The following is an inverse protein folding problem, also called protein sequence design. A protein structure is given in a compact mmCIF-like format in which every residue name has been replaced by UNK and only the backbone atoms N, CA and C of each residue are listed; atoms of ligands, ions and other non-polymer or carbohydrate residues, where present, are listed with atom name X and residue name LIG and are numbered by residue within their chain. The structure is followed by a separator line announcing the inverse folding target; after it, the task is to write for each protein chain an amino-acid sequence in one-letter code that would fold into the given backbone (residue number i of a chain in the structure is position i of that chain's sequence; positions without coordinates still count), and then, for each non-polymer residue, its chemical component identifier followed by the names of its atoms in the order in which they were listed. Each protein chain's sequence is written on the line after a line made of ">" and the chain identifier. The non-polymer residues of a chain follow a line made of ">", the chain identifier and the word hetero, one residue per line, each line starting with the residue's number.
data_IF_354270256452
#
_entry.id   IF_354270256452
#
_cell.length_a   1.000
_cell.length_b   1.000
_cell.length_c   1.000
_cell.angle_alpha   90.00
_cell.angle_beta   90.00
_cell.angle_gamma   90.00
#
_symmetry.space_group_name_H-M   'P 1'
#
loop_
_entity.id
_entity.type
_entity.pdbx_description
1 polymer ?
#
# COMPACT_ATOMS: atom_id res chain seq x y z
N UNK A 1 22.07 -4.80 -5.29
CA UNK A 1 23.35 -5.69 -5.72
C UNK A 1 22.48 -6.96 -6.10
N UNK A 2 22.82 -7.57 -7.05
CA UNK A 2 22.41 -8.93 -7.84
C UNK A 2 23.04 -10.05 -6.91
N UNK A 3 22.20 -11.42 -6.40
CA UNK A 3 23.32 -12.49 -5.91
C UNK A 3 23.87 -13.28 -6.98
N UNK A 4 24.65 -13.93 -6.53
CA UNK A 4 25.11 -15.17 -7.85
C UNK A 4 23.50 -15.81 -8.27
N UNK A 5 23.02 -15.78 -7.94
CA UNK A 5 21.33 -16.52 -8.23
C UNK A 5 20.65 -15.67 -9.47
N UNK A 6 21.38 -14.57 -9.82
CA UNK A 6 20.06 -13.39 -10.51
C UNK A 6 19.07 -12.83 -8.82
N UNK A 7 19.18 -13.70 -7.83
CA UNK A 7 18.09 -12.62 -7.05
C UNK A 7 18.57 -10.97 -6.61
N UNK A 8 17.38 -10.28 -6.13
CA UNK A 8 17.53 -9.39 -5.40
C UNK A 8 16.88 -9.21 -4.06
N UNK A 9 17.05 -7.81 -3.49
CA UNK A 9 16.53 -7.22 -2.24
C UNK A 9 16.19 -6.10 -2.67
N UNK A 10 15.07 -5.67 -2.46
CA UNK A 10 14.68 -4.08 -2.60
C UNK A 10 14.50 -4.04 -1.49
N UNK A 11 15.12 -2.64 -0.38
CA UNK A 11 14.81 -1.61 0.55
C UNK A 11 13.51 -0.98 0.66
N UNK A 12 12.10 -1.02 1.11
CA UNK A 12 11.47 -0.07 0.77
C UNK A 12 11.19 0.78 2.24
N UNK A 13 10.58 1.83 2.36
CA UNK A 13 10.30 2.72 3.54
C UNK A 13 9.13 3.57 2.89
N UNK A 14 7.92 2.95 3.13
CA UNK A 14 7.19 3.82 3.26
C UNK A 14 6.53 4.27 4.25
N UNK A 15 6.71 5.94 4.09
CA UNK A 15 5.95 7.07 4.88
C UNK A 15 5.25 7.62 4.63
N UNK A 16 3.72 7.54 5.07
CA UNK A 16 2.46 8.18 4.51
C UNK A 16 2.59 9.95 5.36
N UNK A 17 3.42 10.26 5.83
CA UNK A 17 3.62 11.92 6.27
C UNK A 17 2.68 11.99 7.44
N UNK A 18 1.84 13.00 7.06
CA UNK A 18 1.29 13.70 8.13
C UNK A 18 -0.65 13.62 8.68
N UNK A 19 -0.75 12.15 7.42
CA UNK A 19 -2.25 11.35 7.80
C UNK A 19 -2.44 11.45 9.25
N UNK A 20 -3.66 11.50 9.60
CA UNK A 20 -3.88 11.62 11.46
C UNK A 20 -4.46 10.12 11.16
N UNK A 21 -5.95 9.25 10.15
CA UNK A 21 -6.02 8.64 10.13
C UNK A 21 -6.33 7.93 8.90
N UNK A 22 -5.28 6.68 8.45
CA UNK A 22 -4.78 6.19 7.56
C UNK A 22 -5.66 4.96 7.73
N UNK A 23 -6.83 4.91 7.27
CA UNK A 23 -8.06 3.24 7.26
C UNK A 23 -7.07 2.71 6.82
N UNK A 24 -6.81 2.64 5.44
CA UNK A 24 -5.84 1.69 4.69
C UNK A 24 -4.84 1.81 4.06
N UNK A 25 -3.53 1.54 3.82
CA UNK A 25 -2.98 1.36 2.62
C UNK A 25 -2.83 0.21 2.12
N UNK A 26 -2.40 -0.13 0.67
CA UNK A 26 -2.31 -1.04 -0.44
C UNK A 26 -1.16 -0.98 -0.90
N UNK A 27 -0.37 -2.21 -0.75
CA UNK A 27 0.54 -2.40 -1.28
C UNK A 27 0.36 -3.62 -2.58
N UNK A 28 0.04 -3.49 -4.13
CA UNK A 28 0.01 -4.60 -4.77
C UNK A 28 1.29 -4.39 -5.56
N UNK A 29 1.98 -5.95 -5.59
CA UNK A 29 3.22 -5.82 -6.16
C UNK A 29 3.26 -7.12 -7.53
N UNK A 30 3.83 -6.36 -8.19
CA UNK A 30 3.16 -7.31 -9.36
C UNK A 30 5.18 -7.65 -10.17
N UNK A 31 5.35 -9.17 -10.27
CA UNK A 31 6.42 -9.06 -10.65
C UNK A 31 7.62 -10.48 -10.08
N UNK A 32 8.84 -10.54 -10.14
CA UNK A 32 9.35 -11.53 -9.69
C UNK A 32 9.33 -12.04 -8.46
N UNK A 33 8.26 -11.19 -7.53
CA UNK A 33 8.16 -11.83 -6.11
C UNK A 33 8.54 -12.59 -5.40
N UNK A 34 9.88 -13.66 -4.78
CA UNK A 34 9.81 -14.80 -4.05
C UNK A 34 9.92 -14.70 -2.82
N UNK A 35 10.05 -13.47 -1.81
CA UNK A 35 9.80 -13.50 -0.88
C UNK A 35 9.47 -11.67 -0.37
N UNK A 36 9.45 -11.42 1.05
CA UNK A 36 8.96 -10.73 1.74
C UNK A 36 9.31 -10.24 2.94
N UNK A 37 9.29 -9.30 3.66
CA UNK A 37 9.39 -9.19 5.54
C UNK A 37 7.77 -9.09 5.98
N UNK A 38 6.59 -8.91 4.74
CA UNK A 38 5.36 -9.01 5.29
C UNK A 38 5.16 -10.23 5.71
N UNK A 39 3.81 -10.39 6.85
CA UNK A 39 2.69 -11.50 6.94
C UNK A 39 3.98 -12.93 7.36
N UNK A 40 4.68 -12.51 8.61
CA UNK A 40 5.84 -13.77 9.03
C UNK A 40 6.44 -13.96 8.41
N UNK A 41 6.65 -13.29 6.99
CA UNK A 41 7.99 -13.43 6.09
C UNK A 41 7.53 -14.89 5.15
N UNK A 42 6.25 -14.72 5.16
CA UNK A 42 5.39 -15.79 4.12
C UNK A 42 4.81 -14.81 3.31
N UNK A 43 4.59 -15.47 1.88
CA UNK A 43 3.85 -15.05 0.45
C UNK A 43 2.91 -15.35 0.75
N UNK A 44 1.36 -14.71 0.64
CA UNK A 44 0.56 -15.50 0.41
C UNK A 44 0.30 -16.16 -1.36
N UNK A 45 -0.91 -16.75 -1.28
CA UNK A 45 -0.60 -16.93 -3.13
C UNK A 45 -1.07 -15.40 -4.20
N UNK A 46 -0.73 -15.39 -4.92
CA UNK A 46 -0.93 -14.06 -5.49
C UNK A 46 -2.30 -14.40 -6.42
N UNK A 47 -2.90 -13.45 -6.15
CA UNK A 47 -4.08 -12.59 -6.94
C UNK A 47 -3.73 -12.31 -8.35
N UNK A 48 -5.38 -12.90 -9.13
CA UNK A 48 -5.02 -12.37 -10.73
C UNK A 48 -6.50 -12.12 -10.88
N UNK A 49 -6.61 -10.57 -11.26
CA UNK A 49 -7.80 -9.99 -11.88
C UNK A 49 -7.91 -10.19 -13.28
N UNK A 50 -9.29 -11.06 -13.75
CA UNK A 50 -9.14 -10.80 -15.20
C UNK A 50 -8.24 -10.96 -16.03
N UNK A 51 -7.29 -11.71 -16.03
CA UNK A 51 -6.56 -12.01 -16.60
C UNK A 51 -5.34 -10.97 -16.86
N UNK A 52 -5.12 -10.03 -15.84
CA UNK A 52 -3.84 -9.32 -15.58
C UNK A 52 -2.78 -10.52 -15.04
N UNK A 53 -1.86 -9.59 -14.80
CA UNK A 53 -0.86 -10.32 -13.99
C UNK A 53 -0.83 -10.76 -12.77
N UNK A 54 -0.28 -12.01 -12.46
CA UNK A 54 -0.26 -12.44 -10.77
C UNK A 54 0.34 -11.48 -10.19
N UNK A 55 -0.18 -10.79 -8.71
CA UNK A 55 0.18 -9.79 -8.24
C UNK A 55 0.16 -10.02 -6.44
N UNK A 56 0.82 -9.88 -5.84
CA UNK A 56 0.58 -9.98 -3.95
C UNK A 56 0.05 -8.62 -3.38
N UNK A 57 -0.81 -8.48 -2.88
CA UNK A 57 -1.45 -7.85 -1.96
C UNK A 57 -1.32 -7.77 -0.40
N UNK A 58 -0.99 -6.70 -0.09
CA UNK A 58 -0.24 -6.40 1.61
C UNK A 58 -1.12 -5.18 1.83
N UNK A 59 -2.11 -5.18 2.98
CA UNK A 59 -3.20 -4.12 3.37
C UNK A 59 -2.42 -3.69 4.74
N UNK A 60 -1.74 -2.25 4.93
CA UNK A 60 -1.54 -2.08 6.17
C UNK A 60 -2.76 -1.36 6.87
N UNK A 61 -2.86 -1.20 8.23
CA UNK A 61 -3.90 -0.50 8.54
C UNK A 61 -3.03 -0.30 10.39
N UNK A 62 -2.99 1.12 10.02
CA UNK A 62 -2.64 1.55 11.80
C UNK A 62 -2.40 3.24 11.39
N UNK A 63 -2.00 3.37 12.76
CA UNK A 63 -1.90 5.25 12.76
C UNK A 63 -0.49 5.25 12.15
N UNK A 64 -0.86 6.40 10.76
CA UNK A 64 0.15 6.96 9.85
C UNK A 64 1.79 7.09 10.76
N UNK A 65 1.97 7.58 11.47
CA UNK A 65 2.78 8.48 12.20
C UNK A 65 4.04 7.40 12.69
N UNK A 66 4.27 6.83 12.11
CA UNK A 66 4.79 5.47 12.44
C UNK A 66 5.69 5.36 10.79
N UNK A 67 7.07 5.26 9.90
CA UNK A 67 7.78 5.06 8.87
C UNK A 67 7.56 3.25 8.95
N UNK A 68 7.04 2.49 8.13
CA UNK A 68 6.57 1.11 7.53
C UNK A 68 8.16 0.83 7.19
N UNK A 69 9.00 -0.09 7.25
CA UNK A 69 10.17 -0.60 7.26
C UNK A 69 10.32 -1.65 6.44
N UNK A 70 10.36 -2.43 5.26
CA UNK A 70 10.31 -3.41 4.71
C UNK A 70 11.08 -3.89 3.63
N UNK A 71 11.61 -5.26 3.55
CA UNK A 71 12.09 -5.78 2.36
C UNK A 71 11.24 -6.88 1.18
N UNK A 72 11.60 -6.42 -0.28
CA UNK A 72 10.94 -7.30 -0.72
C UNK A 72 12.11 -8.53 -1.44
N UNK A 73 12.15 -9.48 -1.96
CA UNK A 73 13.06 -10.39 -2.78
C UNK A 73 12.43 -10.88 -3.72
N UNK A 74 13.31 -10.44 -4.92
CA UNK A 74 12.87 -10.81 -6.40
C UNK A 74 14.19 -11.98 -6.52
N UNK A 75 13.34 -12.96 -7.32
CA UNK A 75 14.04 -14.30 -7.53
C UNK A 75 15.13 -14.46 -9.10
N UNK A 76 14.71 -12.72 -9.60
CA UNK A 76 15.38 -12.02 -10.94
C UNK A 76 15.88 -10.70 -11.09
N UNK A 77 16.29 -10.50 -12.26
CA UNK A 77 16.43 -9.25 -12.36
C UNK A 77 14.95 -8.38 -13.34
N UNK A 78 13.91 -8.62 -13.15
CA UNK A 78 13.01 -8.46 -14.05
C UNK A 78 12.14 -7.58 -12.80
N UNK A 79 11.11 -6.48 -14.11
CA UNK A 79 11.19 -5.61 -13.08
C UNK A 79 10.11 -5.99 -11.79
N UNK A 80 9.99 -5.10 -10.42
CA UNK A 80 9.38 -5.26 -9.43
C UNK A 80 8.10 -4.09 -9.64
N UNK A 81 7.08 -4.10 -9.76
CA UNK A 81 6.39 -2.92 -10.07
C UNK A 81 5.57 -3.36 -8.58
N UNK A 82 5.25 -2.13 -7.71
CA UNK A 82 4.91 -1.98 -6.27
C UNK A 82 3.50 -0.69 -7.03
N UNK A 83 2.49 -0.76 -6.43
CA UNK A 83 1.54 -0.20 -6.95
C UNK A 83 1.08 0.15 -4.98
N UNK A 84 0.94 1.87 -4.77
CA UNK A 84 0.56 2.04 -3.29
C UNK A 84 -0.54 2.40 -3.35
N UNK A 85 -1.78 2.33 -3.39
CA UNK A 85 -2.99 2.89 -3.38
C UNK A 85 -3.28 3.16 -1.66
N UNK A 86 -3.94 4.56 -1.40
CA UNK A 86 -4.04 5.02 0.35
C UNK A 86 -5.36 5.57 0.43
N UNK A 87 -5.87 5.34 1.33
CA UNK A 87 -7.44 6.10 1.98
C UNK A 87 -7.19 6.50 3.11
N UNK A 88 -7.36 7.75 3.00
CA UNK A 88 -7.35 8.62 4.06
C UNK A 88 -8.70 9.21 4.41
N UNK A 89 -9.27 8.89 5.66
CA UNK A 89 -10.81 9.04 6.14
C UNK A 89 -10.32 10.29 7.23
N UNK A 90 -10.19 11.10 6.68
CA UNK A 90 -10.22 12.40 7.59
C UNK A 90 -11.35 13.23 7.50
N UNK A 91 -12.15 13.86 8.85
CA UNK A 91 -13.17 14.90 9.12
C UNK A 91 -11.99 16.20 9.30
N UNK A 92 -11.63 16.81 8.12
CA UNK A 92 -10.78 18.31 8.31
C UNK A 92 -12.15 18.87 8.97
N UNK A 93 -11.71 20.24 9.10
CA UNK A 93 -12.52 21.22 9.29
C UNK A 93 -13.88 21.65 8.46
N UNK A 94 -13.00 21.92 7.34
CA UNK A 94 -14.05 21.99 6.50
C UNK A 94 -15.05 20.36 5.90
N UNK A 95 -14.69 19.58 6.34
CA UNK A 95 -15.71 18.34 6.09
C UNK A 95 -17.05 18.63 7.48
N UNK A 96 -16.35 18.88 8.64
CA UNK A 96 -17.26 18.61 9.54
C UNK A 96 -17.96 19.90 9.48
N UNK A 97 -17.48 21.03 9.02
CA UNK A 97 -18.80 21.91 8.48
C UNK A 97 -19.65 22.03 7.16
N UNK A 98 -19.35 21.07 6.41
CA UNK A 98 -20.29 19.88 5.39
C UNK A 98 -20.67 19.63 6.11
N UNK A 99 -20.87 18.47 7.13
CA UNK A 99 -21.16 17.62 7.67
C UNK A 99 -22.54 18.45 8.50
N UNK A 100 -22.09 19.23 9.12
CA UNK A 100 -23.08 20.06 9.86
C UNK A 100 -24.08 20.61 9.28
N UNK A 101 -23.88 21.00 7.40
CA UNK A 101 -25.14 20.97 6.69
C UNK A 101 -26.35 20.35 6.84
N UNK A 102 -25.89 18.73 7.02
CA UNK A 102 -27.14 17.61 6.40
C UNK A 102 -27.67 17.49 8.08
N UNK A 103 -28.95 17.02 7.43
CA UNK A 103 -29.62 16.39 8.83
C UNK A 103 -29.03 15.84 9.45
N UNK A 104 -29.55 15.66 10.95
CA UNK A 104 -28.44 14.75 11.51
C UNK A 104 -28.92 13.17 11.45
N UNK A 105 -29.86 12.72 10.46
CA UNK A 105 -29.88 11.29 10.51
C UNK A 105 -29.19 11.02 8.75
N UNK A 106 -28.71 12.34 8.51
CA UNK A 106 -27.23 12.30 7.24
C UNK A 106 -26.05 11.75 7.81
N UNK A 107 -25.29 10.94 7.33
CA UNK A 107 -23.93 10.91 7.52
C UNK A 107 -23.32 11.20 6.51
N UNK A 108 -22.04 11.99 6.42
CA UNK A 108 -21.07 12.40 5.37
C UNK A 108 -19.58 11.89 5.48
N UNK A 109 -19.68 10.85 4.44
CA UNK A 109 -17.84 10.48 4.62
C UNK A 109 -17.13 11.42 3.35
N UNK A 110 -16.24 12.17 3.95
CA UNK A 110 -15.22 12.48 2.80
C UNK A 110 -14.00 11.79 3.22
N UNK A 111 -13.83 11.60 2.19
CA UNK A 111 -12.16 11.18 1.68
C UNK A 111 -10.97 11.17 0.92
N UNK A 112 -9.82 11.22 1.08
CA UNK A 112 -9.12 11.56 0.22
C UNK A 112 -8.30 10.16 -0.37
N UNK A 113 -8.17 10.23 -1.66
CA UNK A 113 -7.19 9.06 -2.15
C UNK A 113 -5.89 9.18 -3.08
N UNK A 114 -4.71 8.75 -2.76
CA UNK A 114 -3.80 8.68 -4.06
C UNK A 114 -3.30 7.41 -4.07
N UNK A 115 -2.99 7.44 -5.66
CA UNK A 115 -2.62 6.20 -6.19
C UNK A 115 -0.84 6.46 -6.84
N UNK A 116 -0.03 5.42 -6.43
CA UNK A 116 1.69 5.82 -7.19
C UNK A 116 1.85 4.40 -7.58
N UNK A 117 3.24 4.60 -7.95
CA UNK A 117 3.59 3.45 -9.08
C UNK A 117 5.03 3.36 -9.03
N UNK A 118 5.51 2.88 -8.27
CA UNK A 118 6.85 2.48 -8.23
C UNK A 118 7.54 1.53 -9.06
N UNK A 119 8.75 1.28 -10.04
CA UNK A 119 9.17 0.22 -10.96
C UNK A 119 10.53 0.24 -10.31
N UNK A 120 11.52 -1.25 -10.10
CA UNK A 120 11.96 -1.59 -8.88
C UNK A 120 13.33 -2.46 -9.86
#
# INVERSE_FOLDING_TARGET
>A
MLSRDGSRRVYLELSLGSLEEVWVAILNITGPLSNWSFADNKLSSPETAEGGPPSYICRLTGASHENWTFWLEASNSEDLRVDVAVLDQILVDETKKLKALFPAWADVVAYSSYLSTYIF
#
